data_IF_182292437687
#
_entry.id   IF_182292437687
#
_cell.length_a   1.000
_cell.length_b   1.000
_cell.length_c   1.000
_cell.angle_alpha   90.00
_cell.angle_beta   90.00
_cell.angle_gamma   90.00
#
_symmetry.space_group_name_H-M   'P 1'
#
loop_
_entity.id
_entity.type
_entity.pdbx_description
1 polymer ?
#
# COMPACT_ATOMS: atom_id res chain seq x y z
N UNK A 1 -27.39 -17.46 9.87
CA UNK A 1 -27.30 -16.68 8.96
C UNK A 1 -25.76 -16.12 9.34
N UNK A 2 -24.58 -16.81 9.10
CA UNK A 2 -23.34 -17.12 9.53
C UNK A 2 -22.62 -16.11 7.90
N UNK A 3 -22.52 -14.80 8.07
CA UNK A 3 -21.57 -14.43 7.42
C UNK A 3 -20.38 -14.26 7.38
N UNK A 4 -19.55 -15.61 6.16
CA UNK A 4 -18.08 -15.99 6.35
C UNK A 4 -17.72 -14.76 6.14
N UNK A 5 -16.80 -14.51 6.79
CA UNK A 5 -15.61 -13.28 6.75
C UNK A 5 -14.40 -14.00 5.75
N UNK A 6 -14.49 -13.13 4.28
CA UNK A 6 -13.53 -13.69 3.23
C UNK A 6 -12.15 -14.19 3.87
N UNK A 7 -11.64 -15.24 3.18
CA UNK A 7 -10.44 -15.99 3.89
C UNK A 7 -9.32 -14.93 3.07
N UNK A 8 -8.77 -14.02 4.65
CA UNK A 8 -7.14 -13.56 3.51
C UNK A 8 -5.85 -14.78 3.77
N UNK A 9 -6.08 -15.16 2.26
CA UNK A 9 -5.05 -16.55 1.69
C UNK A 9 -3.48 -15.96 2.47
N UNK A 10 -3.42 -16.15 3.35
CA UNK A 10 -1.72 -16.25 3.85
C UNK A 10 -0.98 -17.10 2.19
N UNK A 11 -0.68 -15.97 1.82
CA UNK A 11 0.40 -16.02 0.25
C UNK A 11 1.53 -16.14 0.75
N UNK A 12 2.86 -16.98 0.40
CA UNK A 12 3.89 -17.33 0.79
C UNK A 12 4.90 -15.89 0.57
N UNK A 13 5.73 -15.73 1.53
CA UNK A 13 6.74 -14.62 1.51
C UNK A 13 7.51 -14.82 0.17
N UNK A 14 7.36 -14.46 -0.38
CA UNK A 14 8.28 -14.56 -1.50
C UNK A 14 8.98 -13.80 -1.91
N UNK A 15 10.31 -13.47 -2.05
CA UNK A 15 11.12 -12.33 -1.86
C UNK A 15 11.77 -11.78 -2.99
N UNK A 16 10.60 -11.65 -4.64
CA UNK A 16 10.68 -11.57 -6.05
C UNK A 16 9.79 -10.42 -6.17
N UNK A 17 10.14 -9.31 -6.25
CA UNK A 17 8.92 -8.03 -6.30
C UNK A 17 8.31 -7.73 -7.83
N UNK A 18 6.84 -9.47 -8.16
CA UNK A 18 6.01 -9.25 -9.14
C UNK A 18 4.75 -9.54 -8.14
N UNK A 19 3.80 -8.82 -7.02
CA UNK A 19 2.93 -8.74 -6.78
C UNK A 19 2.15 -7.85 -7.80
N UNK A 20 1.71 -8.12 -8.72
CA UNK A 20 0.63 -7.69 -10.08
C UNK A 20 0.09 -7.25 -9.41
N UNK A 21 -0.78 -6.54 -8.53
CA UNK A 21 -1.65 -6.55 -7.71
C UNK A 21 -3.24 -6.27 -8.81
N UNK A 22 -4.30 -7.11 -8.80
CA UNK A 22 -5.23 -6.84 -9.68
C UNK A 22 -6.54 -5.88 -9.15
N UNK A 23 -6.36 -4.96 -9.96
CA UNK A 23 -6.82 -3.73 -9.16
C UNK A 23 -6.32 -1.90 -9.34
N UNK A 24 -4.76 -1.70 -9.91
CA UNK A 24 -4.57 -0.48 -9.61
C UNK A 24 -3.87 -0.02 -11.39
N UNK A 25 -4.63 0.41 -11.85
CA UNK A 25 -3.99 0.98 -13.27
C UNK A 25 -2.56 2.41 -13.49
N UNK A 26 -2.89 2.52 -12.04
CA UNK A 26 -1.88 3.54 -11.31
C UNK A 26 -0.36 3.13 -11.46
N UNK A 27 0.39 4.25 -11.97
CA UNK A 27 1.89 4.40 -11.99
C UNK A 27 2.44 3.95 -10.17
N UNK A 28 3.61 3.94 -9.80
CA UNK A 28 4.05 3.65 -8.44
C UNK A 28 4.23 5.28 -8.02
N UNK A 29 4.89 6.04 -8.95
CA UNK A 29 3.98 7.37 -8.47
C UNK A 29 2.85 8.06 -8.28
N UNK A 30 2.04 7.88 -8.84
CA UNK A 30 0.61 7.92 -8.71
C UNK A 30 0.54 7.46 -7.18
N UNK A 31 0.30 6.27 -7.20
CA UNK A 31 0.23 5.58 -5.31
C UNK A 31 1.39 6.09 -4.45
N UNK A 32 2.31 6.29 -4.76
CA UNK A 32 3.59 7.29 -3.79
C UNK A 32 3.10 8.53 -3.43
N UNK A 33 2.30 9.15 -4.19
CA UNK A 33 1.46 10.81 -3.91
C UNK A 33 0.34 10.76 -3.09
N UNK A 34 -0.56 9.49 -3.57
CA UNK A 34 -1.60 9.12 -2.52
C UNK A 34 -1.41 8.91 -1.41
N UNK A 35 -0.16 7.82 -0.83
CA UNK A 35 -0.12 7.25 -0.22
C UNK A 35 0.54 8.50 0.53
N UNK A 36 1.65 9.27 0.35
CA UNK A 36 1.99 10.70 1.22
C UNK A 36 0.99 11.64 1.80
N UNK A 37 -0.07 11.47 1.03
CA UNK A 37 -1.40 12.84 1.34
C UNK A 37 -2.49 11.66 2.20
N UNK A 38 -2.63 10.69 1.89
CA UNK A 38 -2.79 10.11 3.30
C UNK A 38 -2.20 9.98 4.86
N UNK A 39 -1.07 9.54 4.29
CA UNK A 39 -0.02 9.48 5.75
C UNK A 39 -0.03 11.13 6.29
N UNK A 40 0.52 12.28 5.62
CA UNK A 40 0.65 13.32 5.94
C UNK A 40 -0.51 14.35 6.35
N UNK A 41 -1.27 14.13 5.22
CA UNK A 41 -2.78 15.22 5.49
C UNK A 41 -3.76 14.40 5.84
N UNK A 42 -4.21 13.10 5.61
CA UNK A 42 -5.32 12.85 6.54
C UNK A 42 -4.86 12.22 7.61
N UNK A 43 -3.66 11.99 8.21
CA UNK A 43 -2.52 11.10 9.51
C UNK A 43 -2.81 10.21 9.77
N UNK A 44 -3.08 9.10 8.35
CA UNK A 44 -3.86 7.93 8.31
C UNK A 44 -2.94 6.83 8.47
N UNK A 45 -2.85 5.56 9.46
CA UNK A 45 -1.95 5.06 9.61
C UNK A 45 -1.20 4.44 8.30
N UNK A 46 -0.02 3.76 7.79
CA UNK A 46 0.66 2.86 6.73
C UNK A 46 -0.48 1.98 6.80
N UNK A 47 -1.06 0.52 7.81
CA UNK A 47 -2.29 0.32 8.21
C UNK A 47 -3.48 -0.09 7.17
N UNK A 48 -3.99 1.55 7.51
CA UNK A 48 -5.53 2.10 7.29
C UNK A 48 -5.29 2.07 5.81
N UNK A 49 -3.96 2.70 5.50
CA UNK A 49 -3.58 3.22 3.57
C UNK A 49 -3.29 1.65 2.98
N UNK A 50 -3.18 0.61 3.77
CA UNK A 50 -3.06 -0.24 2.57
C UNK A 50 -4.02 -1.12 2.27
N UNK A 51 -4.95 -1.24 3.52
CA UNK A 51 -6.39 -1.53 3.63
C UNK A 51 -6.90 -0.56 2.77
N UNK A 52 -7.47 0.45 2.08
CA UNK A 52 -7.96 1.70 1.76
C UNK A 52 -7.51 1.29 0.11
N UNK A 53 -5.97 1.01 -0.07
CA UNK A 53 -5.71 1.11 -1.38
C UNK A 53 -5.12 -0.45 -2.27
N UNK A 54 -5.97 -1.05 -0.99
CA UNK A 54 -5.76 -2.78 -1.75
C UNK A 54 -4.22 -2.88 -1.85
N UNK A 55 -3.19 -2.44 -0.74
CA UNK A 55 -2.26 -2.58 -1.17
C UNK A 55 -1.39 -3.21 0.35
N UNK A 56 -0.56 -4.33 0.71
CA UNK A 56 0.33 -4.64 1.37
C UNK A 56 0.72 -3.48 2.87
N UNK A 57 0.58 -3.22 3.33
CA UNK A 57 1.49 -2.64 4.68
C UNK A 57 2.86 -2.53 4.18
N UNK A 58 3.48 -3.53 3.75
CA UNK A 58 5.01 -3.56 3.50
C UNK A 58 5.16 -2.36 2.30
N UNK A 59 4.67 -2.46 1.40
CA UNK A 59 4.43 -2.02 0.10
C UNK A 59 4.28 -0.18 0.35
N UNK A 60 3.28 -0.03 1.43
CA UNK A 60 3.03 1.39 1.88
C UNK A 60 4.48 1.55 2.38
N UNK A 61 4.86 1.28 3.18
CA UNK A 61 6.27 1.29 3.80
C UNK A 61 7.18 2.04 2.91
N UNK A 62 7.53 0.59 2.10
CA UNK A 62 8.61 1.21 1.06
C UNK A 62 8.49 2.41 0.14
N UNK A 63 6.97 2.80 -0.53
CA UNK A 63 6.96 3.97 -0.71
C UNK A 63 7.21 4.92 -0.45
N UNK A 64 6.56 5.47 0.81
CA UNK A 64 6.99 6.03 1.86
C UNK A 64 8.61 6.56 1.85
N UNK A 65 8.86 5.63 2.19
CA UNK A 65 10.67 5.63 2.10
C UNK A 65 11.25 5.71 1.30
N UNK A 66 10.78 5.58 -0.29
CA UNK A 66 11.17 5.82 -1.49
C UNK A 66 11.08 7.00 -1.73
N UNK A 67 10.04 7.66 -1.00
CA UNK A 67 9.32 9.38 -1.53
C UNK A 67 10.28 9.81 -0.32
N UNK A 68 10.57 9.28 0.92
CA UNK A 68 11.44 10.69 1.44
C UNK A 68 12.69 10.61 0.45
N UNK A 69 13.27 9.07 0.55
CA UNK A 69 14.73 9.24 0.02
C UNK A 69 14.71 9.76 -1.56
N UNK A 70 13.82 10.01 -2.57
CA UNK A 70 13.99 10.56 -3.60
C UNK A 70 13.70 12.32 -3.28
N UNK A 71 13.20 12.91 -2.19
CA UNK A 71 13.10 13.86 -1.63
C UNK A 71 11.50 14.58 -2.21
N UNK A 72 10.77 14.06 -2.76
CA UNK A 72 9.39 13.72 -2.96
C UNK A 72 8.91 13.83 -2.11
N UNK A 73 8.76 13.57 -0.69
CA UNK A 73 8.23 13.51 0.42
C UNK A 73 9.46 14.21 1.78
N UNK A 74 8.65 15.92 1.75
CA UNK A 74 9.50 16.44 3.29
C UNK A 74 9.10 16.19 4.45
#
# INVERSE_FOLDING_TARGET
MIKEKPAVKEKPLSSNDEYKYPGNSMSEEELLARVAWFYYHDGLTQGDIGELLGLARLKVSRLLEKGRQSGVID
#
